data_IF_785349376024
#
_entry.id   IF_785349376024
#
_cell.length_a   1.000
_cell.length_b   1.000
_cell.length_c   1.000
_cell.angle_alpha   90.00
_cell.angle_beta   90.00
_cell.angle_gamma   90.00
#
_symmetry.space_group_name_H-M   'P 1'
#
loop_
_entity.id
_entity.type
_entity.pdbx_description
1 polymer ?
#
# COMPACT_ATOMS: atom_id res chain seq x y z
N UNK A 1 -12.59 -3.79 2.30
CA UNK A 1 -12.73 -2.86 0.44
C UNK A 1 -11.79 -1.91 0.74
N UNK A 2 -10.16 -1.54 0.07
CA UNK A 2 -8.99 -0.96 0.31
C UNK A 2 -8.81 -0.66 -1.20
N UNK A 3 -8.03 0.02 -1.79
CA UNK A 3 -7.25 0.23 -2.43
C UNK A 3 -5.49 0.99 -1.92
N UNK A 4 -4.58 0.44 -2.10
CA UNK A 4 -3.24 1.77 -1.69
C UNK A 4 -2.36 1.03 -3.27
N UNK A 5 -1.44 2.64 -2.61
CA UNK A 5 -0.11 2.61 -2.86
C UNK A 5 0.78 2.11 -2.46
N UNK A 6 2.31 1.36 -2.49
CA UNK A 6 3.63 1.81 -1.81
C UNK A 6 4.58 2.30 -2.99
N UNK A 7 5.03 3.16 -2.51
CA UNK A 7 6.06 3.85 -2.84
C UNK A 7 7.36 4.19 -2.48
N UNK A 8 8.39 4.08 -3.42
CA UNK A 8 9.69 4.23 -2.69
C UNK A 8 10.33 5.82 -3.74
N UNK A 9 10.55 7.28 -3.34
CA UNK A 9 11.25 7.81 -4.67
C UNK A 9 12.83 7.79 -4.49
N UNK A 10 13.34 8.53 -5.60
CA UNK A 10 14.69 8.46 -5.87
C UNK A 10 15.61 9.20 -4.78
N UNK A 11 15.32 9.37 -3.60
CA UNK A 11 16.16 10.36 -2.73
C UNK A 11 16.27 9.17 -1.40
N UNK A 12 15.48 8.05 -1.77
CA UNK A 12 15.00 7.17 -0.69
C UNK A 12 14.17 7.09 0.22
N UNK A 13 12.98 8.07 -0.01
CA UNK A 13 11.26 8.11 0.97
C UNK A 13 10.65 7.01 0.66
N UNK A 14 10.31 6.95 1.61
CA UNK A 14 9.26 5.90 1.82
C UNK A 14 7.53 6.26 1.75
N UNK A 15 6.64 6.18 1.01
CA UNK A 15 5.02 6.40 1.47
C UNK A 15 4.49 5.32 1.10
N UNK A 16 3.03 5.59 1.56
CA UNK A 16 1.99 4.76 1.25
C UNK A 16 0.53 5.55 1.51
N UNK A 17 -0.33 5.50 0.80
CA UNK A 17 -1.37 5.96 0.79
C UNK A 17 -2.64 5.27 0.93
N UNK A 18 -3.16 5.12 0.95
CA UNK A 18 -4.48 3.95 0.90
C UNK A 18 -5.68 4.77 1.43
N UNK A 19 -7.16 4.09 0.79
CA UNK A 19 -8.52 4.79 1.02
C UNK A 19 -9.28 3.29 0.64
N UNK A 20 -10.30 3.56 2.00
CA UNK A 20 -10.95 2.62 2.12
C UNK A 20 -12.66 2.81 2.45
N UNK A 21 -13.86 2.33 2.71
CA UNK A 21 -15.30 2.41 3.14
C UNK A 21 -14.56 1.51 4.82
N UNK A 22 -13.48 2.33 5.48
CA UNK A 22 -13.38 1.65 6.26
C UNK A 22 -13.22 2.76 7.77
N UNK A 23 -12.98 2.38 9.00
CA UNK A 23 -13.24 3.66 9.71
C UNK A 23 -11.51 3.31 10.04
N UNK A 24 -10.81 5.20 10.05
CA UNK A 24 -9.69 4.89 10.40
C UNK A 24 -8.31 3.88 9.33
N UNK A 25 -8.41 3.56 7.76
CA UNK A 25 -7.93 2.75 7.82
C UNK A 25 -6.53 2.71 8.10
N UNK A 26 -5.79 3.59 7.93
CA UNK A 26 -4.15 3.90 7.50
C UNK A 26 -3.36 3.98 9.11
N UNK A 27 -4.45 3.81 10.04
CA UNK A 27 -3.43 2.96 11.78
C UNK A 27 -3.52 1.39 11.04
N UNK A 28 -4.24 0.68 11.01
CA UNK A 28 -3.99 -0.53 10.94
C UNK A 28 -2.95 -0.93 9.54
N UNK A 29 -3.29 -0.21 8.17
CA UNK A 29 -2.85 -0.67 7.01
C UNK A 29 -2.00 -0.39 6.39
N UNK A 30 -1.34 0.91 6.51
CA UNK A 30 0.00 1.52 6.29
C UNK A 30 1.08 1.71 7.20
N UNK A 31 2.18 1.22 6.81
CA UNK A 31 3.20 1.00 7.65
C UNK A 31 4.48 1.57 6.82
N UNK A 32 5.41 2.34 7.73
CA UNK A 32 6.69 2.67 7.04
C UNK A 32 7.78 2.53 8.33
N UNK A 33 8.85 2.01 7.41
CA UNK A 33 10.37 2.29 8.47
C UNK A 33 11.64 3.40 7.37
N UNK A 34 12.28 3.86 8.36
CA UNK A 34 13.24 4.87 7.58
C UNK A 34 14.50 3.60 6.78
N UNK A 35 14.79 3.86 5.77
CA UNK A 35 15.74 3.10 5.05
C UNK A 35 15.25 1.49 5.27
N UNK A 36 14.35 0.80 5.65
CA UNK A 36 14.03 -0.67 5.51
C UNK A 36 13.09 -0.71 4.77
N UNK A 37 11.45 -0.22 4.37
CA UNK A 37 10.97 -0.10 3.69
C UNK A 37 9.34 0.12 3.92
N UNK A 38 8.03 -0.03 3.15
CA UNK A 38 7.00 0.28 3.01
C UNK A 38 5.95 -0.63 2.77
N UNK A 39 4.90 -0.97 3.93
CA UNK A 39 3.99 -1.85 2.86
C UNK A 39 2.81 -1.13 3.37
N UNK A 40 1.42 -1.96 2.48
CA UNK A 40 0.28 -1.96 3.15
C UNK A 40 -0.25 -3.31 3.17
N UNK A 41 -1.17 -3.84 4.51
CA UNK A 41 -2.11 -5.00 4.65
C UNK A 41 -3.28 -4.66 4.88
N UNK A 42 -4.30 -4.91 3.89
CA UNK A 42 -5.65 -4.97 3.67
C UNK A 42 -6.98 -6.29 3.40
N UNK A 43 -7.71 -6.37 3.01
CA UNK A 43 -8.82 -7.13 2.83
C UNK A 43 -9.13 -7.35 4.18
N UNK A 44 -9.72 -8.78 4.73
CA UNK A 44 -9.45 -8.65 6.16
C UNK A 44 -8.16 -8.97 6.60
N UNK A 45 -7.48 -7.62 7.41
CA UNK A 45 -6.38 -7.21 7.30
C UNK A 45 -5.71 -7.82 8.44
N UNK A 46 -4.41 -8.31 8.47
CA UNK A 46 -3.83 -8.77 9.25
C UNK A 46 -2.79 -7.90 10.15
N UNK A 47 -3.19 -6.71 11.13
CA UNK A 47 -2.21 -5.35 11.61
C UNK A 47 -0.46 -6.28 12.14
N UNK A 48 -0.34 -7.61 12.60
CA UNK A 48 0.64 -7.61 12.88
C UNK A 48 1.89 -7.69 11.82
N UNK A 49 1.41 -7.99 10.23
CA UNK A 49 1.93 -8.22 9.04
C UNK A 49 3.01 -6.75 9.19
N UNK A 50 2.35 -5.09 9.59
CA UNK A 50 3.11 -4.31 9.66
C UNK A 50 4.60 -4.59 10.46
N UNK A 51 4.99 -4.89 11.58
CA UNK A 51 5.44 -4.69 12.16
C UNK A 51 6.74 -5.77 11.83
N UNK A 52 5.84 -7.01 11.54
CA UNK A 52 7.04 -8.25 11.30
C UNK A 52 7.34 -8.47 10.06
N UNK A 53 7.03 -7.50 8.88
CA UNK A 53 7.46 -7.24 7.57
C UNK A 53 8.72 -6.77 7.64
N UNK A 54 8.67 -5.10 8.31
CA UNK A 54 9.45 -4.53 8.31
C UNK A 54 10.90 -4.91 9.26
N UNK A 55 10.52 -5.65 9.78
CA UNK A 55 11.25 -6.35 11.25
C UNK A 55 12.72 -7.05 10.01
N UNK A 56 11.61 -8.11 9.45
CA UNK A 56 12.41 -9.07 8.29
C UNK A 56 13.15 -8.26 7.19
N UNK A 57 12.47 -7.54 6.81
CA UNK A 57 13.16 -6.44 5.88
C UNK A 57 14.42 -6.11 6.60
N UNK A 58 14.30 -5.24 7.76
CA UNK A 58 15.73 -4.57 8.25
C UNK A 58 16.48 -5.97 8.74
N UNK A 59 16.28 -7.14 8.53
CA UNK A 59 17.45 -8.39 8.73
C UNK A 59 18.02 -8.71 7.45
N UNK A 60 17.52 -8.36 6.46
CA UNK A 60 17.93 -8.06 4.95
C UNK A 60 17.60 -9.22 4.13
N UNK A 61 16.45 -9.77 4.77
CA UNK A 61 15.30 -10.17 3.57
C UNK A 61 15.09 -9.64 2.59
N UNK A 62 14.29 -10.16 1.41
CA UNK A 62 13.78 -9.65 0.22
C UNK A 62 12.63 -9.41 0.45
N UNK A 63 12.01 -8.38 -0.32
CA UNK A 63 10.28 -8.23 0.13
C UNK A 63 9.20 -9.75 -0.30
N UNK A 64 10.00 -10.03 -1.69
CA UNK A 64 9.01 -11.74 -1.91
C UNK A 64 9.42 -12.52 -0.39
N UNK A 65 10.74 -12.64 -0.07
CA UNK A 65 10.92 -13.70 0.87
C UNK A 65 10.15 -13.19 2.34
N UNK A 66 9.98 -11.99 2.71
CA UNK A 66 9.08 -11.29 3.67
C UNK A 66 7.44 -11.56 3.51
N UNK A 67 6.91 -11.67 2.62
CA UNK A 67 5.78 -11.70 1.92
C UNK A 67 5.59 -13.07 2.18
N UNK A 68 6.45 -14.15 1.24
CA UNK A 68 5.81 -15.60 1.50
C UNK A 68 6.24 -16.11 3.62
N UNK A 69 7.29 -15.28 3.86
CA UNK A 69 7.31 -16.06 5.04
C UNK A 69 6.65 -15.78 5.82
N UNK A 70 5.64 -14.35 6.09
CA UNK A 70 4.33 -14.15 6.70
C UNK A 70 3.08 -14.78 6.41
N UNK A 71 2.48 -14.81 5.04
CA UNK A 71 1.81 -15.53 4.31
C UNK A 71 1.55 -17.02 4.65
N UNK A 72 2.86 -17.39 4.67
CA UNK A 72 2.59 -19.00 4.31
C UNK A 72 2.89 -19.57 6.29
N UNK A 73 2.52 -18.62 7.03
CA UNK A 73 2.08 -18.46 8.76
C UNK A 73 0.96 -18.37 8.92
N UNK A 74 0.14 -17.76 8.03
CA UNK A 74 -0.99 -17.33 8.65
C UNK A 74 -2.18 -18.19 8.01
N UNK A 75 -3.19 -18.42 8.84
CA UNK A 75 -3.72 -19.53 8.40
C UNK A 75 -5.33 -19.38 7.52
N UNK A 76 -5.57 -17.45 7.73
CA UNK A 76 -5.99 -16.72 7.10
C UNK A 76 -5.85 -16.01 5.95
N UNK A 77 -4.44 -16.61 5.37
CA UNK A 77 -3.94 -15.83 4.17
C UNK A 77 -4.76 -15.63 2.99
N UNK A 78 -5.77 -16.95 2.87
CA UNK A 78 -6.60 -16.80 1.85
C UNK A 78 -7.44 -15.45 1.69
N UNK A 79 -7.72 -14.71 3.04
CA UNK A 79 -8.65 -13.65 3.30
C UNK A 79 -7.47 -12.34 3.23
N UNK A 80 -6.29 -12.56 2.60
CA UNK A 80 -5.63 -11.20 3.52
C UNK A 80 -5.16 -10.82 1.86
N UNK A 81 -4.76 -9.48 2.05
CA UNK A 81 -4.07 -8.85 0.65
C UNK A 81 -2.80 -7.60 1.42
N UNK A 82 -1.94 -8.46 0.94
CA UNK A 82 -0.35 -7.40 1.41
C UNK A 82 0.37 -7.39 -0.09
N UNK A 83 1.03 -6.22 0.05
CA UNK A 83 2.41 -5.65 -0.96
C UNK A 83 3.04 -5.06 -0.26
N UNK A 84 4.49 -5.17 -0.24
CA UNK A 84 5.49 -4.54 0.72
C UNK A 84 6.67 -3.94 -0.43
N UNK A 85 7.68 -3.28 -0.24
CA UNK A 85 8.33 -2.80 -1.18
C UNK A 85 9.79 -2.40 -0.05
N UNK A 86 10.77 -3.00 -0.31
CA UNK A 86 11.93 -3.12 0.45
C UNK A 86 12.75 -2.05 -0.17
N UNK A 87 13.81 -1.45 0.80
CA UNK A 87 14.79 -0.53 0.57
C UNK A 87 16.00 -0.88 -0.87
N UNK A 88 15.80 -1.70 -1.58
CA UNK A 88 16.04 -2.32 -2.97
C UNK A 88 15.52 -1.30 -4.01
N UNK A 89 13.85 -0.83 -3.51
CA UNK A 89 13.38 -0.68 -4.50
C UNK A 89 12.19 -2.14 -5.08
N UNK A 90 13.13 -2.68 -5.08
CA UNK A 90 11.99 -4.14 -5.51
C UNK A 90 10.58 -4.46 -4.35
N UNK A 91 9.80 -4.71 -4.99
CA UNK A 91 8.22 -5.01 -4.19
C UNK A 91 8.25 -6.55 -4.33
N UNK A 92 6.87 -6.63 -3.55
CA UNK A 92 6.04 -8.17 -4.13
C UNK A 92 5.06 -7.95 -3.17
N UNK A 93 3.90 -8.80 -3.69
CA UNK A 93 2.33 -8.90 -3.00
C UNK A 93 1.94 -10.16 -3.50
N UNK A 94 0.79 -9.99 -2.15
CA UNK A 94 0.32 -11.35 -1.88
C UNK A 94 -1.38 -11.24 -2.25
N UNK A 95 -2.02 -11.26 -3.01
CA UNK A 95 -3.90 -11.19 -3.11
C UNK A 95 -4.32 -12.67 -2.70
N UNK A 96 -4.66 -12.68 -1.36
CA UNK A 96 -5.45 -14.21 -1.37
C UNK A 96 -6.70 -14.90 -1.78
N UNK A 97 -6.94 -15.51 -2.48
CA UNK A 97 -7.78 -16.35 -3.17
C UNK A 97 -8.88 -16.39 -3.16
N UNK A 98 -9.67 -15.91 -1.51
CA UNK A 98 -10.86 -15.64 -1.08
C UNK A 98 -10.87 -14.10 -1.22
N UNK A 99 -10.00 -12.91 -1.43
CA UNK A 99 -10.35 -11.70 -1.44
C UNK A 99 -11.53 -11.76 -2.09
N UNK A 100 -12.67 -10.67 -1.85
CA UNK A 100 -13.67 -9.87 -2.54
C UNK A 100 -13.01 -8.97 -4.09
N UNK A 101 -13.96 -9.89 -4.74
CA UNK A 101 -13.78 -8.85 -5.83
C UNK A 101 -14.40 -7.77 -6.43
N UNK A 102 -13.80 -6.70 -7.24
CA UNK A 102 -12.66 -7.29 -7.70
C UNK A 102 -11.54 -6.86 -7.38
N UNK A 103 -10.59 -7.70 -7.06
CA UNK A 103 -9.32 -7.89 -6.28
C UNK A 103 -7.82 -8.09 -7.33
N UNK A 104 -6.87 -7.79 -6.62
CA UNK A 104 -5.70 -7.69 -7.13
C UNK A 104 -4.40 -6.88 -6.91
N UNK A 105 -3.28 -6.59 -7.54
CA UNK A 105 -2.04 -6.14 -7.37
C UNK A 105 -1.15 -5.91 -8.35
N UNK A 106 -0.18 -4.85 -8.93
CA UNK A 106 0.26 -4.92 -9.83
C UNK A 106 2.23 -4.36 -8.85
N UNK A 107 3.09 -4.91 -9.26
CA UNK A 107 4.09 -4.33 -8.53
C UNK A 107 4.97 -4.35 -9.51
N UNK A 108 5.51 -2.70 -9.61
CA UNK A 108 6.37 -1.95 -10.33
C UNK A 108 7.87 -1.94 -9.66
N UNK A 109 9.06 -1.58 -10.44
CA UNK A 109 10.42 -1.17 -9.91
C UNK A 109 10.07 0.54 -9.23
N UNK A 110 10.29 0.34 -7.88
CA UNK A 110 10.02 1.58 -6.69
C UNK A 110 8.59 1.63 -6.46
N UNK A 111 7.45 0.67 -7.02
CA UNK A 111 5.99 0.80 -6.07
C UNK A 111 5.02 -0.26 -6.56
N UNK A 112 4.26 -0.52 -5.83
CA UNK A 112 3.63 -1.39 -5.82
C UNK A 112 1.96 -1.18 -5.62
N UNK A 113 1.05 -1.33 -6.46
CA UNK A 113 -0.25 -1.14 -6.07
C UNK A 113 -1.16 -2.27 -5.80
N UNK A 114 -2.10 -1.84 -5.25
CA UNK A 114 -2.78 -3.12 -4.71
C UNK A 114 -4.25 -2.94 -4.08
N UNK A 115 -5.55 -3.56 -4.21
CA UNK A 115 -6.84 -3.47 -3.98
C UNK A 115 -7.82 -4.27 -4.37
N UNK A 116 -8.59 -4.51 -3.18
CA UNK A 116 -9.90 -5.27 -3.20
C UNK A 116 -11.39 -4.67 -3.25
N UNK A 117 -12.65 -5.16 -3.74
CA UNK A 117 -13.69 -5.25 -4.02
C UNK A 117 -13.65 -3.70 -5.07
N UNK A 118 -12.97 -3.28 -5.98
CA UNK A 118 -12.66 -2.62 -6.67
C UNK A 118 -13.72 -2.54 -7.12
N UNK A 119 -13.80 -1.45 -8.60
CA UNK A 119 -14.94 -0.75 -9.31
C UNK A 119 -14.35 -2.18 -10.82
N UNK A 120 -13.34 -2.13 -10.90
CA UNK A 120 -12.69 -2.95 -11.05
C UNK A 120 -11.10 -2.65 -11.95
N UNK A 121 -10.38 -3.44 -12.81
CA UNK A 121 -8.67 -3.30 -12.57
C UNK A 121 -8.31 -2.09 -13.16
N UNK A 122 -9.17 -1.48 -13.90
CA UNK A 122 -8.66 0.02 -13.92
C UNK A 122 -8.93 1.09 -12.64
N UNK A 123 -8.88 0.61 -11.81
CA UNK A 123 -8.67 1.41 -10.72
C UNK A 123 -7.02 1.34 -10.30
N UNK A 124 -6.58 0.10 -10.06
CA UNK A 124 -5.22 -0.22 -9.82
C UNK A 124 -4.18 0.75 -11.14
N UNK A 125 -4.67 0.46 -12.38
CA UNK A 125 -4.24 0.92 -13.44
C UNK A 125 -3.97 2.45 -13.74
N UNK A 126 -5.31 3.04 -13.44
CA UNK A 126 -4.96 4.50 -13.22
C UNK A 126 -4.13 5.03 -12.15
N UNK A 127 -4.32 4.15 -11.09
CA UNK A 127 -3.37 4.88 -9.55
C UNK A 127 -1.91 4.71 -10.13
N UNK A 128 -1.42 3.41 -11.18
CA UNK A 128 -0.38 3.17 -11.57
C UNK A 128 0.36 5.16 -12.52
N UNK A 129 -0.70 4.76 -13.42
CA UNK A 129 -0.33 5.32 -14.57
C UNK A 129 0.00 7.00 -14.06
N UNK A 130 -0.88 7.37 -13.25
CA UNK A 130 -0.82 8.85 -12.98
C UNK A 130 0.76 8.87 -11.97
N UNK A 131 0.89 8.08 -11.00
CA UNK A 131 2.05 7.55 -10.13
C UNK A 131 3.26 7.79 -11.18
N UNK A 132 3.57 7.32 -12.28
CA UNK A 132 4.38 7.61 -13.38
C UNK A 132 4.52 8.73 -13.83
N UNK A 133 3.03 9.47 -13.95
CA UNK A 133 3.02 10.57 -14.95
C UNK A 133 3.34 11.65 -14.51
N UNK A 134 3.39 11.09 -12.84
CA UNK A 134 4.11 12.82 -11.77
C UNK A 134 4.92 12.58 -11.60
N UNK A 135 5.98 12.03 -12.17
CA UNK A 135 7.51 11.60 -11.94
C UNK A 135 8.38 12.81 -11.03
N UNK A 136 8.00 14.19 -11.92
CA UNK A 136 8.68 15.19 -11.36
C UNK A 136 8.38 16.25 -10.07
N UNK A 137 7.18 15.31 -9.49
CA UNK A 137 6.77 16.02 -8.49
C UNK A 137 6.85 15.24 -7.07
N UNK A 138 7.31 15.82 -5.62
CA UNK A 138 7.18 15.27 -4.21
C UNK A 138 6.48 14.56 -4.23
N UNK A 139 7.10 13.30 -3.21
CA UNK A 139 6.23 11.59 -2.98
C UNK A 139 4.76 12.17 -2.61
N UNK A 140 5.04 13.33 -2.03
CA UNK A 140 3.02 13.30 -1.30
C UNK A 140 2.28 13.30 -2.33
N UNK A 141 3.22 14.33 -3.21
CA UNK A 141 1.54 14.77 -4.38
C UNK A 141 1.93 13.51 -4.88
N UNK A 142 2.77 13.12 -5.52
CA UNK A 142 2.30 11.68 -6.20
C UNK A 142 1.40 11.03 -5.89
N UNK A 143 1.75 10.32 -4.81
CA UNK A 143 0.79 9.50 -3.80
C UNK A 143 -0.49 10.29 -3.93
N UNK A 144 -0.58 11.52 -3.62
CA UNK A 144 -2.28 11.92 -3.96
C UNK A 144 -2.35 12.18 -5.23
N UNK A 145 -1.77 12.28 -6.32
CA UNK A 145 -2.27 12.35 -7.73
C UNK A 145 -2.83 10.97 -8.06
N UNK A 146 -2.08 9.84 -7.41
CA UNK A 146 -1.81 8.09 -8.02
C UNK A 146 -3.75 8.12 -7.19
N UNK A 147 -3.77 8.58 -5.86
CA UNK A 147 -4.84 8.00 -5.34
C UNK A 147 -6.37 8.68 -5.82
N UNK A 148 -6.45 10.09 -6.30
CA UNK A 148 -7.39 10.63 -7.19
C UNK A 148 -7.77 9.98 -8.47
N UNK A 149 -6.14 9.47 -9.02
CA UNK A 149 -6.83 8.59 -10.50
C UNK A 149 -7.76 7.64 -9.88
N UNK A 150 -7.08 6.81 -9.13
CA UNK A 150 -7.67 5.43 -9.20
C UNK A 150 -9.19 5.71 -8.39
N UNK A 151 -9.29 6.56 -7.39
CA UNK A 151 -10.82 7.14 -7.44
C UNK A 151 -11.42 7.41 -8.56
N UNK A 152 -11.47 8.42 -9.59
CA UNK A 152 -11.86 8.43 -10.67
C UNK A 152 -12.22 7.49 -11.54
N UNK A 153 -11.77 6.74 -11.28
CA UNK A 153 -11.74 5.35 -11.86
C UNK A 153 -12.88 4.28 -11.22
N UNK A 154 -13.71 4.78 -10.42
CA UNK A 154 -14.27 4.08 -9.87
C UNK A 154 -13.92 3.90 -8.50
N UNK A 155 -12.50 3.11 -7.83
CA UNK A 155 -11.85 3.46 -6.73
C UNK A 155 -12.81 2.11 -5.80
N UNK A 156 -13.36 2.30 -4.74
CA UNK A 156 -14.08 1.70 -3.57
C UNK A 156 -15.62 1.42 -3.96
N UNK A 157 -16.54 0.59 -4.49
CA UNK A 157 -17.34 0.38 -5.09
C UNK A 157 -18.46 0.88 -4.17
N UNK A 158 -18.16 0.65 -3.06
CA UNK A 158 -19.03 1.31 -1.84
C UNK A 158 -18.90 2.81 -1.55
N UNK A 159 -17.97 3.41 -2.23
CA UNK A 159 -17.22 4.61 -1.43
C UNK A 159 -16.44 4.27 -0.80
N UNK A 160 -16.24 5.80 -0.55
CA UNK A 160 -14.43 6.01 0.99
C UNK A 160 -15.39 6.27 1.99
N UNK A 161 -14.29 6.12 3.09
CA UNK A 161 -15.01 6.63 4.27
C UNK A 161 -13.89 7.29 5.07
N UNK A 162 -12.70 6.63 4.80
CA UNK A 162 -11.39 7.43 5.39
C UNK A 162 -10.27 6.84 4.83
N UNK A 163 -8.76 7.97 4.50
CA UNK A 163 -7.81 7.39 3.76
C UNK A 163 -6.60 7.97 4.57
N UNK A 164 -5.45 7.51 4.40
CA UNK A 164 -4.13 7.99 4.87
C UNK A 164 -3.39 8.15 4.23
N UNK A 165 -2.10 8.73 3.98
CA UNK A 165 -1.00 9.45 3.97
C UNK A 165 0.01 9.08 4.71
N UNK A 166 1.36 8.13 4.33
CA UNK A 166 2.17 7.87 5.54
C UNK A 166 3.57 7.98 4.87
N UNK A 167 4.53 9.16 5.04
CA UNK A 167 5.87 8.76 4.43
C UNK A 167 6.75 9.13 5.56
N UNK A 168 7.99 8.25 5.22
CA UNK A 168 9.16 8.24 6.08
C UNK A 168 10.33 8.71 5.34
N UNK A 169 10.97 9.99 5.42
CA UNK A 169 12.18 10.02 5.07
C UNK A 169 13.28 9.90 5.55
N UNK A 170 14.35 10.60 6.26
CA UNK A 170 16.04 10.55 6.67
C UNK A 170 15.52 10.58 8.10
N UNK A 171 14.30 10.89 8.68
CA UNK A 171 14.23 10.78 10.24
C UNK A 171 13.78 9.52 11.32
N UNK A 172 13.84 8.80 12.12
CA UNK A 172 12.84 7.75 13.08
C UNK A 172 11.65 7.59 12.69
N UNK A 173 10.95 8.93 13.19
CA UNK A 173 9.23 9.23 12.97
C UNK A 173 8.88 9.60 11.22
N UNK A 174 7.74 9.11 10.95
CA UNK A 174 7.10 9.65 9.86
C UNK A 174 7.35 11.21 10.03
N UNK A 175 7.57 11.44 8.80
CA UNK A 175 7.64 12.89 7.63
C UNK A 175 5.92 13.27 8.01
N UNK A 176 5.20 12.58 7.47
CA UNK A 176 3.76 13.06 7.10
C UNK A 176 3.16 11.88 7.79
N UNK A 177 2.43 11.89 8.20
CA UNK A 177 1.50 11.11 8.80
C UNK A 177 -0.06 11.51 9.10
N UNK A 178 -0.77 11.51 7.80
CA UNK A 178 -1.87 11.96 7.95
C UNK A 178 -3.22 10.95 7.70
N UNK A 179 -4.15 10.95 8.58
CA UNK A 179 -5.01 10.02 8.78
C UNK A 179 -6.58 10.85 8.55
N UNK A 180 -7.28 10.80 7.40
CA UNK A 180 -8.29 12.06 7.35
C UNK A 180 -9.86 10.83 7.03
N UNK A 181 -10.19 11.88 7.42
CA UNK A 181 -11.96 11.20 7.12
C UNK A 181 -12.17 11.57 5.63
N UNK A 182 -12.62 10.91 4.44
CA UNK A 182 -12.92 11.07 3.21
C UNK A 182 -14.15 12.17 3.37
N UNK A 183 -14.49 12.80 2.89
CA UNK A 183 -15.72 13.57 2.92
C UNK A 183 -16.65 12.54 1.66
N UNK A 184 -17.70 11.95 2.19
CA UNK A 184 -18.43 11.21 1.06
C UNK A 184 -19.34 12.40 0.43
#
# INVERSE_FOLDING_TARGET
MTWSIVARDASGQFGVAVASKFFAVGALCAHTRRGVGALSTQALMNPLYGAACLDLLAQGMTAQQTVDHVVTRDAGRDQRQLHVLGASGTGAAHTGAICVDWCGHAVQEGFSVAGNMLAGPRVLEATAEAFVGSAGLPLAERLLAAMAAGDAAGGDKRGKQSAALRIHGDEDYAQLDQIGRAHV
#
